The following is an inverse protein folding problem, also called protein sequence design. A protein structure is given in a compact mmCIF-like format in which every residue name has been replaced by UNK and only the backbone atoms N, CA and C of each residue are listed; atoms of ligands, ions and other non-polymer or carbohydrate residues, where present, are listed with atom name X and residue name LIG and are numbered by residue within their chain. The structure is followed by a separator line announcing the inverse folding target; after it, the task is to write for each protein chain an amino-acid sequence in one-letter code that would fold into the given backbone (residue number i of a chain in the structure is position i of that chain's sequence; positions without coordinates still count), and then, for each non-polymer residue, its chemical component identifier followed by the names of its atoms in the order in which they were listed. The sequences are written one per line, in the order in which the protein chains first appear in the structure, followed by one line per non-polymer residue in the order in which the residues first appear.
data_IF_950945840244
#
_entry.id   IF_950945840244
#
_cell.length_a   1.000
_cell.length_b   1.000
_cell.length_c   1.000
_cell.angle_alpha   90.00
_cell.angle_beta   90.00
_cell.angle_gamma   90.00
#
_symmetry.space_group_name_H-M   'P 1'
#
loop_
_entity.id
_entity.type
_entity.pdbx_description
1 polymer ?
#
# COMPACT_ATOMS: atom_id res chain seq x y z
N UNK A 1 -11.90 6.27 -7.68
CA UNK A 1 -10.49 5.31 -7.69
C UNK A 1 -11.08 4.30 -8.48
N UNK A 2 -10.56 4.00 -9.75
CA UNK A 2 -10.94 2.50 -10.46
C UNK A 2 -9.62 2.07 -10.26
N UNK A 3 -9.71 0.56 -9.72
CA UNK A 3 -8.69 -0.71 -10.06
C UNK A 3 -8.46 -1.03 -10.92
N UNK A 4 -7.31 -1.88 -11.29
CA UNK A 4 -7.52 -2.72 -13.01
C UNK A 4 -6.15 -3.38 -12.28
N UNK A 5 -6.88 -4.82 -13.11
CA UNK A 5 -6.31 -5.78 -13.09
C UNK A 5 -6.20 -6.69 -11.68
N UNK A 6 -6.25 -5.92 -10.06
CA UNK A 6 -6.69 -6.37 -8.97
C UNK A 6 -7.71 -5.80 -8.05
N UNK A 7 -7.97 -6.66 -7.23
CA UNK A 7 -9.22 -6.29 -6.21
C UNK A 7 -8.62 -6.73 -4.84
N UNK A 8 -9.20 -6.65 -3.49
CA UNK A 8 -8.82 -6.16 -2.43
C UNK A 8 -9.84 -7.13 -1.49
N UNK A 9 -9.38 -8.33 -1.29
CA UNK A 9 -9.92 -9.25 -0.21
C UNK A 9 -10.35 -8.68 0.84
N UNK A 10 -12.08 -9.43 1.53
CA UNK A 10 -12.56 -9.15 2.83
C UNK A 10 -11.75 -9.48 4.00
N UNK A 11 -10.89 -9.72 3.99
CA UNK A 11 -9.77 -9.92 4.90
C UNK A 11 -9.06 -8.53 5.34
N UNK A 12 -8.86 -7.67 4.32
CA UNK A 12 -8.72 -6.34 4.41
C UNK A 12 -6.54 -6.35 4.45
N UNK A 13 -5.98 -7.54 4.23
CA UNK A 13 -4.69 -7.61 4.26
C UNK A 13 -3.98 -7.96 2.62
N UNK A 14 -4.73 -8.79 1.95
CA UNK A 14 -4.90 -9.49 0.99
C UNK A 14 -5.38 -8.51 -0.20
N UNK A 15 -4.84 -8.80 -1.62
CA UNK A 15 -5.23 -9.00 -3.20
C UNK A 15 -5.22 -9.61 -3.49
N UNK A 16 -6.07 -9.78 -4.24
CA UNK A 16 -6.27 -10.53 -5.64
C UNK A 16 -5.93 -10.04 -7.31
N UNK A 17 -4.35 -10.64 -7.47
CA UNK A 17 -3.99 -10.09 -8.36
C UNK A 17 -3.14 -11.00 -10.11
N UNK A 18 -4.11 -10.89 -11.00
CA UNK A 18 -4.38 -11.84 -11.81
C UNK A 18 -4.55 -13.54 -11.56
N UNK A 19 -5.38 -13.37 -10.58
CA UNK A 19 -5.72 -14.86 -9.98
C UNK A 19 -5.32 -15.26 -8.90
N UNK A 20 -3.83 -14.47 -8.57
CA UNK A 20 -3.08 -15.04 -7.48
C UNK A 20 -3.29 -14.61 -6.47
N UNK A 21 -3.38 -14.73 -4.71
CA UNK A 21 -3.70 -14.01 -3.71
C UNK A 21 -2.59 -13.88 -3.35
N UNK A 22 -2.16 -12.48 -2.83
CA UNK A 22 -1.12 -11.79 -2.43
C UNK A 22 -1.18 -11.51 -1.35
N UNK A 23 -0.94 -11.81 -0.13
CA UNK A 23 -0.52 -11.23 1.35
C UNK A 23 0.05 -10.32 1.53
N UNK A 24 -0.32 -8.94 1.84
CA UNK A 24 0.53 -8.07 1.85
C UNK A 24 0.87 -7.68 3.46
N UNK A 25 0.60 -8.37 4.38
CA UNK A 25 0.63 -8.40 6.06
C UNK A 25 1.96 -9.56 5.44
N UNK A 26 1.49 -10.47 6.16
CA UNK A 26 2.26 -11.89 5.61
C UNK A 26 3.58 -11.65 4.99
N UNK A 27 3.53 -11.80 4.11
CA UNK A 27 4.60 -12.36 2.98
C UNK A 27 5.62 -11.02 2.19
N UNK A 28 4.91 -9.86 2.26
CA UNK A 28 5.85 -9.07 1.60
C UNK A 28 6.22 -7.57 3.07
N UNK A 29 7.22 -6.82 2.72
CA UNK A 29 7.71 -5.35 3.52
C UNK A 29 7.68 -4.63 2.76
N UNK A 30 6.78 -3.33 3.41
CA UNK A 30 6.53 -1.99 2.95
C UNK A 30 8.00 -1.33 2.87
N UNK A 31 8.42 -0.54 2.04
CA UNK A 31 9.78 -0.02 2.04
C UNK A 31 10.07 0.94 1.09
N UNK A 32 8.90 2.13 0.68
CA UNK A 32 9.50 3.31 -0.02
C UNK A 32 7.90 3.77 -0.46
N UNK A 33 7.94 5.18 -0.32
CA UNK A 33 6.68 6.27 -0.61
C UNK A 33 7.49 6.71 -2.11
N UNK A 34 6.99 7.37 -3.05
CA UNK A 34 7.49 7.96 -4.37
C UNK A 34 6.18 8.35 -4.92
N UNK A 35 6.65 9.86 -4.86
CA UNK A 35 5.83 10.93 -5.07
C UNK A 35 6.12 12.10 -6.12
N UNK A 36 5.32 11.37 -7.23
CA UNK A 36 5.92 12.96 -8.66
C UNK A 36 4.93 13.77 -8.78
N UNK A 37 5.46 14.91 -8.04
CA UNK A 37 4.06 15.95 -8.43
C UNK A 37 4.02 16.16 -9.85
N UNK A 38 4.75 16.76 -10.71
CA UNK A 38 4.03 16.78 -11.80
C UNK A 38 3.33 15.74 -12.81
N UNK A 39 3.48 14.79 -12.42
CA UNK A 39 2.96 13.54 -13.10
C UNK A 39 1.16 13.37 -12.42
N UNK A 40 1.32 13.87 -11.05
CA UNK A 40 0.00 13.62 -9.94
C UNK A 40 0.39 12.16 -9.67
N UNK A 41 1.71 11.14 -9.19
CA UNK A 41 1.60 10.02 -9.73
C UNK A 41 2.01 9.70 -7.97
N UNK A 42 1.65 8.50 -7.40
CA UNK A 42 2.36 8.04 -6.01
C UNK A 42 2.77 6.60 -6.40
N UNK A 43 3.82 6.22 -6.20
CA UNK A 43 3.83 4.62 -5.57
C UNK A 43 4.59 4.40 -4.51
N UNK A 44 3.94 3.30 -4.26
CA UNK A 44 3.96 2.44 -2.77
C UNK A 44 4.48 0.83 -3.43
N UNK A 45 5.60 0.83 -2.24
CA UNK A 45 6.62 -0.41 -2.90
C UNK A 45 6.70 -1.36 -1.77
N UNK A 46 6.23 -2.64 -2.27
CA UNK A 46 6.85 -3.69 -1.40
C UNK A 46 8.16 -4.77 -1.49
N UNK A 47 8.61 -5.18 -0.73
CA UNK A 47 9.69 -6.24 -1.34
C UNK A 47 8.87 -7.73 -0.48
N UNK A 48 9.22 -8.83 -1.25
CA UNK A 48 8.73 -9.80 -0.96
C UNK A 48 9.81 -10.52 0.18
N UNK A 49 8.87 -10.63 1.65
CA UNK A 49 9.49 -11.12 2.77
C UNK A 49 10.59 -12.05 2.53
N UNK A 50 11.49 -12.27 3.89
CA UNK A 50 12.52 -13.47 3.53
C UNK A 50 12.26 -14.41 4.16
N UNK A 51 11.05 -14.74 4.93
CA UNK A 51 11.04 -15.59 5.82
C UNK A 51 10.39 -16.94 4.74
N UNK A 52 10.43 -18.09 5.67
CA UNK A 52 10.64 -19.71 5.04
C UNK A 52 9.39 -20.21 4.65
N UNK A 53 8.30 -18.97 5.45
CA UNK A 53 6.69 -19.46 5.10
C UNK A 53 6.21 -18.48 3.83
N UNK A 54 6.54 -17.69 3.20
CA UNK A 54 6.59 -16.99 1.64
C UNK A 54 7.17 -17.94 0.63
N UNK A 55 5.82 -18.48 -0.60
CA UNK A 55 6.54 -19.43 -1.35
C UNK A 55 7.16 -18.56 -2.39
N UNK A 56 7.67 -19.08 -3.12
CA UNK A 56 8.76 -19.06 -3.62
C UNK A 56 8.35 -18.42 -5.25
N UNK A 57 7.05 -18.96 -5.73
CA UNK A 57 6.50 -18.11 -6.49
C UNK A 57 5.72 -17.08 -6.38
N UNK A 58 5.85 -16.32 -5.28
CA UNK A 58 5.30 -15.03 -5.16
C UNK A 58 6.30 -14.09 -6.03
N UNK A 59 5.60 -13.03 -6.48
CA UNK A 59 6.48 -12.07 -6.93
C UNK A 59 7.67 -10.97 -6.24
N UNK A 60 8.50 -11.32 -6.51
CA UNK A 60 9.55 -10.68 -5.20
C UNK A 60 9.89 -9.19 -4.95
N UNK A 61 9.16 -8.66 -5.48
CA UNK A 61 8.39 -7.36 -5.70
C UNK A 61 7.27 -6.95 -5.90
N UNK A 62 6.54 -5.91 -5.44
CA UNK A 62 5.15 -5.57 -5.59
C UNK A 62 5.38 -3.40 -6.14
N UNK A 63 4.45 -2.95 -6.82
CA UNK A 63 4.54 -1.21 -6.79
C UNK A 63 3.19 -1.10 -6.79
N UNK A 64 2.20 -0.74 -5.99
CA UNK A 64 1.25 0.41 -6.24
C UNK A 64 0.75 1.50 -7.07
N UNK A 65 0.51 1.73 -8.02
CA UNK A 65 0.54 3.12 -8.67
C UNK A 65 -0.67 3.54 -9.07
N UNK A 66 -0.98 4.87 -8.09
CA UNK A 66 -1.74 5.51 -7.95
C UNK A 66 -1.98 6.64 -9.26
N UNK A 67 -2.36 6.75 -10.15
CA UNK A 67 -2.60 7.91 -11.24
C UNK A 67 -3.51 9.26 -10.95
N UNK A 68 -3.39 10.34 -11.26
CA UNK A 68 -4.86 11.49 -11.18
C UNK A 68 -4.50 11.36 -9.14
N UNK A 69 -3.74 11.38 -8.64
CA UNK A 69 -4.13 11.52 -7.11
C UNK A 69 -4.31 13.56 -7.20
N UNK A 70 -5.41 13.28 -6.58
CA UNK A 70 -5.70 14.71 -5.49
C UNK A 70 -5.67 15.06 -4.37
N UNK A 71 -5.84 13.81 -3.40
CA UNK A 71 -5.88 13.74 -2.40
C UNK A 71 -4.60 13.17 -1.88
N UNK A 72 -3.55 12.97 -1.23
CA UNK A 72 -2.36 12.68 0.11
C UNK A 72 -2.60 12.44 0.92
N UNK A 73 -2.77 11.76 2.38
CA UNK A 73 -2.45 12.16 3.03
C UNK A 73 -1.61 11.18 3.88
N UNK A 74 -0.71 11.42 4.77
CA UNK A 74 0.08 10.56 5.83
C UNK A 74 -0.22 11.57 6.68
N UNK A 75 -0.56 10.21 7.90
CA UNK A 75 0.01 10.85 8.96
C UNK A 75 1.30 9.59 9.72
N UNK A 76 1.72 10.46 10.64
CA UNK A 76 2.85 9.47 11.49
C UNK A 76 2.56 8.37 12.29
N UNK A 77 3.20 7.42 12.31
CA UNK A 77 3.77 6.26 13.08
C UNK A 77 3.36 7.25 14.41
N UNK A 78 2.34 6.02 15.37
CA UNK A 78 2.73 6.37 16.89
C UNK A 78 4.00 6.15 17.43
N UNK A 79 4.72 6.59 18.77
CA UNK A 79 5.44 5.77 19.39
C UNK A 79 5.92 4.01 19.95
N UNK A 80 4.58 3.23 18.99
CA UNK A 80 4.33 2.31 19.20
C UNK A 80 5.56 0.96 19.32
N UNK A 81 5.32 -0.10 20.44
CA UNK A 81 6.46 -1.00 20.35
C UNK A 81 6.62 -2.26 19.38
N UNK A 82 5.89 -2.18 18.17
CA UNK A 82 5.74 -2.92 16.99
C UNK A 82 7.48 -2.81 16.10
N UNK A 83 8.49 -3.53 16.47
CA UNK A 83 9.53 -3.42 15.67
C UNK A 83 9.02 -3.94 14.41
N UNK A 84 9.53 -2.91 13.65
CA UNK A 84 9.45 -2.67 12.07
C UNK A 84 8.17 -2.44 11.44
N UNK A 85 6.62 -2.16 12.77
CA UNK A 85 5.31 -1.86 12.28
C UNK A 85 5.25 -1.07 11.34
N UNK A 86 5.98 -0.18 11.08
CA UNK A 86 5.81 0.56 9.51
C UNK A 86 6.02 -0.27 8.07
N UNK A 87 7.04 -1.36 8.40
CA UNK A 87 6.83 -2.25 6.52
C UNK A 87 5.75 -3.20 7.36
N UNK A 88 4.84 -3.34 7.87
CA UNK A 88 3.85 -4.30 8.34
C UNK A 88 2.22 -3.68 7.73
N UNK A 89 1.42 -4.07 6.63
CA UNK A 89 0.62 -3.47 6.52
C UNK A 89 -0.61 -4.12 7.30
N UNK A 90 -1.43 -3.29 8.07
CA UNK A 90 -2.29 -4.24 9.34
C UNK A 90 -3.83 -3.90 8.07
N UNK A 91 -3.58 -2.78 7.21
CA UNK A 91 -5.12 -2.81 6.75
C UNK A 91 -4.93 -2.03 5.31
N UNK A 92 -5.83 -2.39 4.16
CA UNK A 92 -5.80 -1.83 3.13
C UNK A 92 -7.17 -2.06 2.50
N UNK A 93 -8.05 -0.45 2.18
CA UNK A 93 -9.39 -0.79 1.39
C UNK A 93 -9.93 0.60 1.16
N UNK A 94 -10.72 1.13 1.30
CA UNK A 94 -11.84 2.21 0.83
C UNK A 94 -12.25 2.54 2.02
N UNK A 95 -11.88 3.76 2.17
CA UNK A 95 -12.65 5.14 2.88
C UNK A 95 -14.10 5.76 2.33
N UNK A 96 -14.73 6.05 3.17
CA UNK A 96 -15.78 7.35 2.81
C UNK A 96 -15.31 8.38 2.63
N UNK A 97 -15.32 9.32 1.05
CA UNK A 97 -14.85 10.25 0.98
C UNK A 97 -15.49 11.61 2.08
N UNK A 98 -16.23 11.66 2.13
CA UNK A 98 -16.51 12.55 3.15
C UNK A 98 -15.80 12.11 4.79
N UNK A 99 -15.03 10.96 5.00
CA UNK A 99 -14.07 10.87 6.26
C UNK A 99 -12.62 11.43 5.87
N UNK A 100 -12.79 12.13 4.83
CA UNK A 100 -10.92 12.11 4.44
C UNK A 100 -10.02 12.57 5.87
N UNK A 101 -10.69 13.07 7.08
CA UNK A 101 -9.59 13.34 8.23
C UNK A 101 -9.32 12.74 9.27
N UNK A 102 -10.66 11.13 9.29
CA UNK A 102 -10.37 9.92 9.88
C UNK A 102 -9.36 8.96 9.14
N UNK A 103 -8.35 8.77 10.36
CA UNK A 103 -6.84 8.01 9.31
C UNK A 103 -6.88 6.77 9.76
N UNK A 104 -8.23 6.22 10.97
CA UNK A 104 -8.05 5.18 11.35
C UNK A 104 -8.86 3.84 10.61
N UNK A 105 -9.07 4.13 10.01
CA UNK A 105 -10.29 2.90 9.52
C UNK A 105 -10.13 2.48 7.54
N UNK A 106 -10.67 1.24 7.61
CA UNK A 106 -11.15 1.38 6.04
C UNK A 106 -12.80 0.57 6.63
N UNK A 107 -13.27 1.32 5.26
CA UNK A 107 -14.85 0.79 4.98
C UNK A 107 -15.48 -0.33 4.75
N UNK A 108 -14.55 -0.32 3.53
CA UNK A 108 -14.56 -1.63 2.72
C UNK A 108 -14.12 -2.23 1.99
N UNK A 109 -13.81 -3.17 1.78
CA UNK A 109 -12.42 -3.55 0.53
C UNK A 109 -12.83 -3.31 -0.74
N UNK A 110 -13.96 -3.10 -0.87
CA UNK A 110 -14.27 -2.69 -2.46
C UNK A 110 -15.20 -1.17 -2.70
N UNK A 111 -14.70 -0.76 -4.21
CA UNK A 111 -15.31 0.30 -4.61
C UNK A 111 -16.62 0.62 -4.56
N UNK A 112 -17.33 1.79 -3.92
CA UNK A 112 -18.75 2.17 -3.98
C UNK A 112 -18.82 3.59 -4.13
N UNK A 113 -20.02 4.30 -4.30
CA UNK A 113 -20.42 5.53 -4.47
C UNK A 113 -20.17 5.91 -2.90
N UNK A 114 -19.12 6.66 -2.97
CA UNK A 114 -18.87 7.99 -2.01
C UNK A 114 -17.74 7.21 -1.21
N UNK A 115 -17.36 5.98 -1.53
CA UNK A 115 -16.30 4.95 -0.92
C UNK A 115 -15.30 4.66 -1.81
N UNK A 116 -14.17 5.39 -2.15
CA UNK A 116 -13.49 5.54 -3.33
C UNK A 116 -11.69 5.88 -2.98
N UNK A 117 -11.81 6.37 -1.57
CA UNK A 117 -10.43 7.10 -1.43
C UNK A 117 -10.01 5.25 -0.73
N UNK A 118 -8.99 5.23 -1.36
CA UNK A 118 -7.72 4.38 -0.62
C UNK A 118 -6.86 4.71 0.99
N UNK A 119 -7.33 3.59 1.36
CA UNK A 119 -6.75 3.90 3.06
C UNK A 119 -5.81 2.65 3.30
N UNK A 120 -4.50 2.51 3.40
CA UNK A 120 -3.14 2.12 3.87
C UNK A 120 -2.67 2.16 5.59
N UNK A 121 -3.11 1.28 6.67
CA UNK A 121 -2.89 1.19 7.88
C UNK A 121 -1.67 0.67 8.26
N UNK A 122 -0.46 0.59 8.86
CA UNK A 122 0.34 -0.11 8.87
C UNK A 122 0.35 -0.58 10.46
N UNK A 123 1.28 -1.49 11.04
CA UNK A 123 0.79 -1.90 12.17
C UNK A 123 1.90 -0.95 12.95
N UNK A 124 2.59 -0.04 12.94
CA UNK A 124 2.94 1.46 13.71
C UNK A 124 1.87 2.25 13.48
N UNK A 125 0.56 2.22 13.52
CA UNK A 125 -0.71 3.49 13.40
C UNK A 125 -0.07 4.40 11.69
N UNK A 126 1.16 4.03 11.25
CA UNK A 126 1.07 5.10 10.12
C UNK A 126 0.16 4.75 9.03
N UNK A 127 -0.29 5.78 8.45
CA UNK A 127 -1.62 5.82 7.70
C UNK A 127 -1.68 6.44 6.66
N UNK A 128 -2.41 6.17 5.52
CA UNK A 128 -1.85 6.92 3.88
C UNK A 128 -3.08 6.54 3.42
N UNK A 129 -3.67 7.82 3.11
CA UNK A 129 -5.17 7.98 2.20
C UNK A 129 -4.88 8.23 1.30
N UNK A 130 -5.34 8.21 0.44
CA UNK A 130 -5.12 8.15 -1.32
C UNK A 130 -6.57 8.58 -1.92
N UNK A 131 -7.15 10.06 -2.63
CA UNK A 131 -7.52 9.74 -3.39
C UNK A 131 -7.15 10.29 -4.78
N UNK A 132 -7.40 9.14 -5.66
CA UNK A 132 -6.50 9.12 -7.58
C UNK A 132 -8.03 8.47 -7.94
N UNK A 133 -7.72 9.04 -9.62
CA UNK A 133 -8.28 8.64 -10.50
C UNK A 133 -8.55 7.13 -10.85
N UNK A 134 -7.10 6.58 -11.00
CA UNK A 134 -7.12 5.20 -10.81
C UNK A 134 -5.80 4.30 -10.16
N UNK A 135 -6.26 3.09 -10.21
CA UNK A 135 -4.64 2.04 -9.52
C UNK A 135 -4.37 1.30 -10.29
N UNK A 136 -2.84 0.64 -9.99
CA UNK A 136 -2.25 -0.66 -10.83
C UNK A 136 -1.61 -0.77 -9.83
N UNK A 137 -1.22 -2.58 -10.07
CA UNK A 137 -0.55 -3.02 -9.28
C UNK A 137 0.68 -3.56 -10.56
N UNK A 138 2.09 -3.53 -10.51
CA UNK A 138 2.99 -3.76 -11.18
C UNK A 138 3.75 -4.89 -10.26
N UNK A 139 4.18 -5.50 -11.33
CA UNK A 139 5.33 -7.23 -10.67
C UNK A 139 6.60 -6.34 -11.04
N UNK A 140 7.24 -5.98 -10.13
CA UNK A 140 8.72 -5.61 -10.07
C UNK A 140 10.03 -6.95 -10.11
N UNK A 141 10.91 -6.87 -10.75
CA UNK A 141 11.98 -7.65 -9.95
C UNK A 141 12.43 -7.01 -8.31
N UNK A 142 13.02 -7.27 -7.77
CA UNK A 142 13.86 -6.86 -6.64
C UNK A 142 14.99 -5.82 -6.80
N UNK A 143 14.63 -4.56 -6.78
CA UNK A 143 15.66 -3.40 -7.41
C UNK A 143 16.32 -3.38 -5.33
N UNK A 144 17.70 -4.03 -5.48
CA UNK A 144 18.21 -3.43 -4.57
C UNK A 144 18.96 -2.16 -4.42
N UNK A 145 18.26 -1.80 -3.67
CA UNK A 145 18.29 -0.31 -2.98
C UNK A 145 19.87 -0.35 -2.28
N UNK A 146 21.25 0.26 -2.92
CA UNK A 146 22.25 0.42 -2.13
C UNK A 146 22.19 1.56 -1.34
N UNK A 147 21.74 1.83 -0.72
CA UNK A 147 22.09 2.70 0.19
C UNK A 147 23.46 3.93 0.51
N UNK A 148 24.50 4.24 -0.52
CA UNK A 148 25.05 4.96 -0.63
C UNK A 148 24.59 6.69 -0.21
N UNK A 149 24.47 6.63 1.41
CA UNK A 149 24.46 8.02 1.98
C UNK A 149 25.83 7.91 2.23
N UNK A 150 26.89 8.98 1.30
CA UNK A 150 27.90 9.68 1.93
C UNK A 150 27.53 11.24 1.96
N UNK A 151 27.22 11.79 2.76
CA UNK A 151 27.03 13.12 3.48
C UNK A 151 28.28 13.83 3.18
N UNK A 152 29.19 14.60 2.56
CA UNK A 152 29.90 15.62 2.98
C UNK A 152 29.71 16.79 3.31
#
# INVERSE_FOLDING_TARGET
MQLHGFSILKGLTKILLEGQELDLHNDYEFTQIDYRIAARQLQLHWVRSAGDWVRPSMPPALTLVCAGVQVLKIREASEDEHVDGEKCLSSIGFMWNAMRDDMDGVASHEVSQGCTDLALIFMSDLSIKIAAAEARIHRSRATTITSTTTFR
#
